data_IF_847995668691
#
_entry.id   IF_847995668691
#
_cell.length_a   1.000
_cell.length_b   1.000
_cell.length_c   1.000
_cell.angle_alpha   90.00
_cell.angle_beta   90.00
_cell.angle_gamma   90.00
#
_symmetry.space_group_name_H-M   'P 1'
#
loop_
_entity.id
_entity.type
_entity.pdbx_description
1 polymer ?
#
# COMPACT_ATOMS: atom_id res chain seq x y z
N UNK A 1 24.37 -36.67 -45.90
CA UNK A 1 25.34 -35.62 -45.19
C UNK A 1 24.33 -33.92 -44.33
N UNK A 2 23.79 -33.95 -45.49
CA UNK A 2 23.28 -32.29 -45.38
C UNK A 2 21.60 -31.98 -44.44
N UNK A 3 20.66 -33.30 -44.08
CA UNK A 3 20.02 -33.44 -43.52
C UNK A 3 20.37 -33.46 -41.93
N UNK A 4 21.21 -34.21 -41.37
CA UNK A 4 21.82 -33.94 -40.21
C UNK A 4 22.18 -32.95 -39.87
N UNK A 5 23.09 -32.05 -40.43
CA UNK A 5 23.34 -30.55 -39.89
C UNK A 5 21.87 -29.41 -39.50
N UNK A 6 20.96 -29.73 -40.54
CA UNK A 6 19.87 -28.83 -40.46
C UNK A 6 18.87 -29.35 -38.92
N UNK A 7 18.89 -30.26 -38.67
CA UNK A 7 18.17 -30.86 -37.29
C UNK A 7 18.89 -30.54 -36.05
N UNK A 8 20.55 -30.61 -36.18
CA UNK A 8 21.18 -30.15 -34.91
C UNK A 8 20.90 -28.58 -34.50
N UNK A 9 20.96 -27.63 -35.60
CA UNK A 9 20.94 -26.22 -35.19
C UNK A 9 19.33 -25.65 -35.29
N UNK A 10 18.61 -27.21 -35.04
CA UNK A 10 17.16 -26.02 -34.97
C UNK A 10 16.96 -27.14 -33.74
N UNK A 11 17.50 -27.75 -33.02
CA UNK A 11 17.45 -27.90 -31.94
C UNK A 11 18.13 -27.27 -30.91
N UNK A 12 19.37 -26.72 -31.28
CA UNK A 12 20.18 -25.85 -30.93
C UNK A 12 19.35 -24.40 -30.78
N UNK A 13 18.86 -24.43 -31.94
CA UNK A 13 18.04 -22.80 -31.38
C UNK A 13 16.57 -23.05 -30.52
N UNK A 14 16.48 -24.18 -30.60
CA UNK A 14 15.19 -24.21 -30.03
C UNK A 14 15.02 -24.27 -28.15
N UNK A 15 16.60 -25.10 -27.87
CA UNK A 15 17.11 -25.19 -26.71
C UNK A 15 17.40 -23.70 -26.25
N UNK A 16 18.23 -22.32 -27.03
CA UNK A 16 18.86 -21.29 -27.08
C UNK A 16 17.54 -20.65 -26.82
N UNK A 17 16.63 -20.56 -27.01
CA UNK A 17 15.08 -19.80 -27.21
C UNK A 17 14.69 -20.13 -26.11
N UNK A 18 14.85 -21.33 -25.04
CA UNK A 18 13.86 -22.36 -24.34
C UNK A 18 14.88 -21.50 -23.16
N UNK A 19 16.16 -21.25 -23.21
CA UNK A 19 16.99 -20.51 -22.32
C UNK A 19 16.36 -18.95 -21.78
N UNK A 20 16.32 -18.07 -23.59
CA UNK A 20 15.78 -17.32 -22.67
C UNK A 20 14.38 -16.53 -23.11
N UNK A 21 13.35 -17.79 -22.45
CA UNK A 21 12.07 -17.45 -22.15
C UNK A 21 12.33 -16.91 -20.89
N UNK A 22 11.99 -15.46 -20.70
CA UNK A 22 11.63 -15.13 -19.01
C UNK A 22 10.78 -15.56 -17.96
N UNK A 23 11.24 -16.29 -17.14
CA UNK A 23 10.45 -17.17 -16.21
C UNK A 23 9.23 -15.94 -16.20
N UNK A 24 8.42 -16.77 -16.45
CA UNK A 24 6.88 -15.80 -16.37
C UNK A 24 6.44 -15.85 -14.94
N UNK A 25 7.11 -15.00 -14.13
CA UNK A 25 6.46 -14.67 -12.85
C UNK A 25 5.25 -14.27 -12.73
N UNK A 26 4.45 -14.64 -11.85
CA UNK A 26 3.13 -14.55 -11.52
C UNK A 26 3.19 -12.96 -11.71
N UNK A 27 3.85 -12.06 -10.82
CA UNK A 27 4.08 -10.81 -9.90
C UNK A 27 5.14 -10.21 -10.64
N UNK A 28 4.25 -9.38 -11.19
CA UNK A 28 5.76 -7.92 -11.74
C UNK A 28 6.57 -6.94 -10.52
N UNK A 29 7.39 -7.09 -10.82
CA UNK A 29 8.92 -6.54 -9.66
C UNK A 29 9.51 -5.62 -10.42
N UNK A 30 9.80 -4.48 -9.28
CA UNK A 30 10.99 -3.53 -10.04
C UNK A 30 12.03 -3.77 -10.27
N UNK A 31 12.69 -3.61 -11.19
CA UNK A 31 13.96 -3.97 -11.42
C UNK A 31 15.20 -3.55 -10.68
N UNK A 32 15.76 -4.39 -10.21
CA UNK A 32 16.72 -4.44 -9.16
C UNK A 32 17.96 -3.30 -9.28
N UNK A 33 18.44 -2.50 -10.35
CA UNK A 33 18.58 -1.56 -10.83
C UNK A 33 17.84 -0.36 -9.71
N UNK A 34 16.68 -0.44 -9.81
CA UNK A 34 16.00 0.72 -9.22
C UNK A 34 16.12 0.78 -7.53
N UNK A 35 16.19 -0.19 -6.54
CA UNK A 35 16.51 -0.41 -5.67
C UNK A 35 17.68 -0.04 -5.23
N UNK A 36 18.95 -0.53 -6.31
CA UNK A 36 20.18 0.42 -5.86
C UNK A 36 20.15 1.47 -6.23
N UNK A 37 19.67 2.40 -6.73
CA UNK A 37 19.17 3.66 -7.01
C UNK A 37 18.83 4.46 -5.89
N UNK A 38 18.00 3.74 -5.50
CA UNK A 38 17.22 4.39 -4.17
C UNK A 38 18.28 4.21 -2.77
N UNK A 39 19.15 3.16 -2.53
CA UNK A 39 19.79 3.03 -1.64
C UNK A 39 21.31 4.30 -1.77
N UNK A 40 21.83 4.29 -3.09
CA UNK A 40 22.01 5.11 -3.37
C UNK A 40 22.02 7.22 -2.75
N UNK A 41 20.44 6.86 -3.23
CA UNK A 41 20.16 8.58 -3.00
C UNK A 41 19.78 8.27 -1.35
N UNK A 42 19.34 7.49 -0.62
CA UNK A 42 19.22 7.76 0.95
C UNK A 42 20.80 7.74 1.43
N UNK A 43 22.06 6.84 1.44
CA UNK A 43 23.30 7.00 1.36
C UNK A 43 23.33 8.39 1.46
N UNK A 44 23.38 9.00 -0.01
CA UNK A 44 23.82 10.27 0.42
C UNK A 44 23.54 11.36 0.79
N UNK A 45 21.56 11.38 1.31
CA UNK A 45 20.84 11.86 1.89
C UNK A 45 21.09 11.90 3.53
N UNK A 46 21.59 10.53 4.11
CA UNK A 46 21.86 10.73 5.43
C UNK A 46 23.11 10.96 5.76
N UNK A 47 24.31 10.28 4.82
CA UNK A 47 25.56 10.48 4.98
C UNK A 47 26.40 9.73 6.11
N UNK A 48 25.92 8.91 6.72
CA UNK A 48 26.47 8.23 7.89
C UNK A 48 25.32 6.74 7.44
N UNK A 49 26.48 5.95 8.17
CA UNK A 49 25.72 4.22 8.12
C UNK A 49 23.81 3.99 8.28
N UNK A 50 23.88 3.27 7.51
CA UNK A 50 22.21 3.09 7.99
C UNK A 50 22.19 1.19 8.19
N UNK A 51 21.55 0.92 8.74
CA UNK A 51 21.10 -0.56 8.96
C UNK A 51 19.91 -0.73 9.03
N UNK A 52 19.12 -1.48 8.13
CA UNK A 52 17.89 -1.66 8.06
C UNK A 52 17.54 -3.41 8.77
N UNK A 53 16.40 -3.73 8.85
CA UNK A 53 15.64 -5.15 9.23
C UNK A 53 14.88 -5.33 8.11
N UNK A 54 14.49 -6.73 7.47
CA UNK A 54 13.52 -7.25 7.47
C UNK A 54 12.96 -8.17 8.36
N UNK A 55 11.44 -8.17 8.23
CA UNK A 55 10.35 -9.28 8.95
C UNK A 55 11.29 -10.91 8.76
N UNK A 56 11.20 -11.44 10.58
CA UNK A 56 11.37 -12.42 10.52
C UNK A 56 10.35 -13.58 10.06
N UNK A 57 9.19 -13.14 9.71
CA UNK A 57 8.02 -14.17 9.44
C UNK A 57 7.45 -14.40 10.82
N UNK A 58 7.34 -14.00 12.09
CA UNK A 58 7.16 -13.89 13.08
C UNK A 58 6.37 -12.46 13.73
N UNK A 59 6.35 -11.43 13.26
CA UNK A 59 5.89 -10.71 13.54
C UNK A 59 4.65 -10.37 13.90
N UNK A 60 3.79 -10.89 12.38
CA UNK A 60 2.45 -11.09 12.25
C UNK A 60 1.75 -12.25 12.56
N UNK A 61 0.65 -12.26 13.52
CA UNK A 61 -0.21 -13.73 13.56
C UNK A 61 -0.91 -13.22 11.93
N UNK A 62 -0.65 -13.56 11.20
CA UNK A 62 -1.20 -13.61 9.60
C UNK A 62 -1.39 -14.87 8.90
N UNK A 63 -2.96 -15.01 9.34
CA UNK A 63 -3.33 -16.35 9.24
C UNK A 63 -3.42 -16.41 7.28
N UNK A 64 -2.75 -15.45 6.22
CA UNK A 64 -3.14 -15.71 5.15
C UNK A 64 -1.67 -16.56 4.24
N UNK A 65 -0.61 -16.82 5.20
CA UNK A 65 0.59 -17.32 4.68
C UNK A 65 1.02 -16.70 3.83
N UNK A 66 0.72 -15.45 3.34
CA UNK A 66 1.62 -14.72 2.26
C UNK A 66 2.91 -13.78 3.32
N UNK A 67 3.94 -14.13 3.10
CA UNK A 67 5.05 -13.34 3.75
C UNK A 67 5.16 -12.07 2.67
N UNK A 68 4.73 -11.18 3.66
CA UNK A 68 5.03 -9.72 3.32
C UNK A 68 6.01 -8.77 4.14
N UNK A 69 7.31 -8.27 3.56
CA UNK A 69 8.24 -7.61 4.05
C UNK A 69 7.89 -6.10 4.75
N UNK A 70 8.77 -5.98 5.31
CA UNK A 70 8.47 -4.65 6.21
C UNK A 70 8.94 -4.13 4.50
N UNK A 71 7.72 -2.55 4.80
CA UNK A 71 8.05 -1.94 3.61
C UNK A 71 9.43 -1.08 3.15
N UNK A 72 9.79 -0.07 4.04
CA UNK A 72 11.20 0.40 3.96
C UNK A 72 12.79 -0.47 3.25
N UNK A 73 12.67 -2.07 4.05
CA UNK A 73 13.55 -2.66 3.57
C UNK A 73 13.24 -3.13 2.39
N UNK A 74 12.02 -3.68 1.87
CA UNK A 74 11.95 -4.02 0.78
C UNK A 74 11.78 -3.03 -0.44
N UNK A 75 11.17 -1.68 -0.06
CA UNK A 75 11.56 -0.80 -1.10
C UNK A 75 13.09 -0.26 -1.36
N UNK A 76 14.19 -0.70 -0.48
CA UNK A 76 15.50 -0.24 -0.49
C UNK A 76 16.67 -1.79 -0.97
N UNK A 77 15.28 -3.20 -1.16
CA UNK A 77 16.13 -4.39 -1.08
C UNK A 77 15.43 -5.35 -2.46
N UNK A 78 13.97 -4.70 -2.37
CA UNK A 78 13.16 -5.93 -3.16
C UNK A 78 13.70 -7.41 -2.70
N UNK A 79 14.28 -7.48 -1.83
CA UNK A 79 14.41 -8.82 -1.04
C UNK A 79 12.72 -9.08 -0.02
N UNK A 80 12.60 -10.40 -0.71
CA UNK A 80 10.87 -10.38 0.03
C UNK A 80 10.82 -12.18 0.74
N UNK A 81 12.62 -12.11 1.80
CA UNK A 81 12.61 -13.19 2.28
C UNK A 81 12.76 -13.08 3.58
N UNK A 82 12.68 -13.90 4.50
CA UNK A 82 12.70 -13.83 5.59
C UNK A 82 13.93 -13.96 6.12
N UNK A 83 14.14 -12.53 7.29
CA UNK A 83 15.50 -12.64 8.44
C UNK A 83 16.47 -11.87 7.64
N UNK A 84 16.29 -10.94 6.87
CA UNK A 84 17.30 -10.47 6.35
C UNK A 84 17.61 -8.75 6.69
N UNK A 85 18.82 -8.22 6.94
CA UNK A 85 19.52 -7.49 6.99
C UNK A 85 20.06 -6.02 6.11
N UNK A 86 19.97 -5.30 6.02
CA UNK A 86 20.79 -4.18 4.98
C UNK A 86 21.69 -3.55 5.27
N UNK A 87 22.97 -3.30 5.16
CA UNK A 87 23.73 -2.53 6.31
C UNK A 87 24.12 -1.35 4.58
N UNK A 88 24.06 -0.19 4.74
CA UNK A 88 24.45 0.65 3.67
C UNK A 88 25.67 2.09 4.65
N UNK A 89 26.72 2.32 3.74
CA UNK A 89 28.00 2.32 3.85
C UNK A 89 28.04 3.87 3.15
N UNK A 90 28.46 5.23 4.23
CA UNK A 90 28.26 6.36 2.96
C UNK A 90 30.38 6.33 2.52
N UNK A 91 29.98 6.97 1.38
CA UNK A 91 31.20 7.43 0.85
C UNK A 91 32.49 8.01 1.49
N UNK A 92 32.08 8.82 2.11
CA UNK A 92 32.82 9.00 3.40
C UNK A 92 33.67 8.33 4.39
N UNK A 93 33.27 6.91 4.65
CA UNK A 93 33.83 6.03 5.16
C UNK A 93 35.34 5.53 4.55
N UNK A 94 35.84 5.59 3.59
CA UNK A 94 37.08 5.14 2.63
C UNK A 94 37.48 6.35 3.45
N UNK A 95 37.59 7.82 3.00
CA UNK A 95 38.73 8.89 3.70
C UNK A 95 38.79 8.17 5.81
N UNK A 96 37.89 7.49 5.99
CA UNK A 96 37.68 7.18 7.67
C UNK A 96 38.29 5.85 7.94
N UNK A 97 39.09 5.51 6.75
CA UNK A 97 39.69 3.88 6.67
C UNK A 97 38.98 2.79 6.57
N UNK A 98 37.69 3.07 6.36
CA UNK A 98 36.29 1.90 5.63
C UNK A 98 36.82 1.11 4.64
N UNK A 99 37.34 -0.12 4.73
CA UNK A 99 37.97 -0.97 3.05
C UNK A 99 36.49 -1.92 2.64
N UNK A 100 35.52 -2.01 3.72
CA UNK A 100 34.82 -2.86 3.03
C UNK A 100 33.53 -2.60 1.84
N UNK A 101 32.91 -3.10 1.12
CA UNK A 101 31.76 -2.91 0.65
C UNK A 101 30.69 -2.15 1.56
N UNK A 102 30.17 -0.94 0.46
CA UNK A 102 29.19 -0.25 0.79
C UNK A 102 27.69 -0.27 0.93
N UNK A 103 28.00 -1.15 0.22
CA UNK A 103 26.40 -2.12 0.38
C UNK A 103 26.67 -3.51 1.09
N UNK A 104 25.97 -4.05 2.01
CA UNK A 104 25.87 -5.09 2.25
C UNK A 104 24.61 -5.77 2.71
N UNK A 105 24.03 -6.72 1.80
CA UNK A 105 23.11 -7.67 2.20
C UNK A 105 23.11 -8.64 3.20
N UNK A 106 22.52 -9.12 4.30
CA UNK A 106 22.91 -9.85 5.27
C UNK A 106 21.71 -10.74 5.42
N UNK A 107 22.12 -12.36 4.91
CA UNK A 107 21.24 -13.36 4.91
C UNK A 107 21.08 -14.59 5.90
N UNK A 108 20.02 -15.35 6.40
CA UNK A 108 20.08 -16.20 7.16
C UNK A 108 20.89 -17.40 6.39
N UNK A 109 21.61 -18.36 7.02
CA UNK A 109 21.96 -19.85 6.51
C UNK A 109 20.86 -20.41 6.34
N UNK A 110 20.92 -21.18 4.57
CA UNK A 110 19.97 -21.92 4.30
C UNK A 110 20.14 -23.11 5.88
N UNK A 111 18.47 -23.34 5.36
CA UNK A 111 18.05 -24.62 6.61
C UNK A 111 17.09 -25.37 5.58
N UNK A 112 17.74 -26.51 5.83
CA UNK A 112 17.36 -27.82 4.29
C UNK A 112 16.23 -28.27 5.31
N UNK A 113 15.88 -28.43 6.26
CA UNK A 113 14.87 -28.71 7.09
C UNK A 113 13.80 -27.64 7.36
N UNK A 114 13.53 -26.49 7.12
CA UNK A 114 12.67 -25.46 6.58
C UNK A 114 12.42 -25.38 5.81
N UNK A 115 13.26 -25.55 4.53
CA UNK A 115 13.07 -25.25 3.16
C UNK A 115 11.93 -26.25 2.72
N UNK A 116 12.00 -27.56 3.94
CA UNK A 116 11.17 -28.32 3.37
C UNK A 116 9.65 -28.32 3.93
N UNK A 117 9.35 -27.56 4.39
CA UNK A 117 8.03 -26.65 4.94
C UNK A 117 7.60 -25.33 4.14
N UNK A 118 8.30 -24.30 3.85
CA UNK A 118 8.32 -23.48 3.44
C UNK A 118 8.82 -22.42 1.83
N UNK A 119 9.69 -23.85 1.35
CA UNK A 119 10.17 -23.63 -0.26
C UNK A 119 11.63 -23.77 -0.18
N UNK A 120 12.35 -23.50 -1.02
CA UNK A 120 13.63 -23.12 -1.14
C UNK A 120 13.71 -21.39 -0.87
N UNK A 121 15.13 -20.91 0.31
CA UNK A 121 15.43 -19.37 0.41
C UNK A 121 16.73 -19.12 -0.28
N UNK A 122 16.72 -18.14 -0.31
CA UNK A 122 18.03 -17.46 -0.72
C UNK A 122 19.28 -17.21 0.50
N UNK A 123 20.49 -18.32 0.29
CA UNK A 123 22.00 -18.07 1.63
C UNK A 123 22.36 -17.27 0.59
N UNK A 124 23.58 -16.66 1.58
CA UNK A 124 24.65 -15.55 1.37
C UNK A 124 25.57 -16.37 0.60
N UNK A 125 25.63 -17.91 0.91
CA UNK A 125 26.39 -18.71 0.11
C UNK A 125 26.14 -19.31 -1.50
N UNK A 126 25.05 -19.37 -2.06
CA UNK A 126 24.04 -19.39 -2.69
C UNK A 126 24.80 -18.84 -4.17
N UNK A 127 25.20 -19.84 -5.87
CA UNK A 127 25.93 -19.89 -6.83
C UNK A 127 25.08 -18.52 -7.30
N UNK A 128 25.39 -17.30 -7.69
CA UNK A 128 24.71 -16.19 -8.31
C UNK A 128 24.28 -14.98 -7.34
N UNK A 129 23.90 -15.22 -5.98
CA UNK A 129 23.91 -14.63 -5.07
C UNK A 129 23.74 -12.95 -5.17
N UNK A 130 24.89 -12.63 -5.95
CA UNK A 130 25.10 -11.40 -6.19
C UNK A 130 23.97 -10.95 -7.43
N UNK A 131 23.71 -11.41 -8.27
CA UNK A 131 23.17 -11.28 -9.40
C UNK A 131 21.53 -11.36 -9.38
N UNK A 132 21.35 -12.30 -8.27
CA UNK A 132 20.08 -12.48 -7.86
C UNK A 132 19.28 -11.35 -7.03
N UNK A 133 20.24 -10.73 -5.96
CA UNK A 133 19.93 -9.75 -5.01
C UNK A 133 20.24 -8.48 -5.63
N UNK A 134 21.23 -8.43 -6.65
CA UNK A 134 21.17 -6.94 -7.23
C UNK A 134 22.90 -6.32 -5.93
N UNK A 135 23.28 -7.11 -5.08
CA UNK A 135 23.89 -6.81 -4.26
C UNK A 135 25.67 -6.81 -4.66
N UNK A 136 26.07 -6.14 -4.15
CA UNK A 136 27.63 -6.63 -4.93
C UNK A 136 28.26 -7.72 -3.47
N UNK A 137 27.61 -7.01 -2.68
CA UNK A 137 28.28 -8.10 -1.39
C UNK A 137 26.69 -8.84 -0.60
N UNK A 138 26.96 -10.17 -0.54
CA UNK A 138 26.07 -10.95 0.37
C UNK A 138 26.54 -11.76 1.49
N UNK A 139 26.25 -11.69 2.98
CA UNK A 139 26.79 -11.90 4.05
C UNK A 139 26.01 -12.74 4.43
N UNK A 140 26.92 -13.58 5.40
CA UNK A 140 25.69 -14.33 6.45
C UNK A 140 25.70 -13.13 7.88
N UNK A 141 24.21 -13.09 8.23
CA UNK A 141 23.79 -12.58 9.32
C UNK A 141 24.39 -12.35 10.66
N UNK A 142 25.11 -13.44 10.87
CA UNK A 142 25.72 -13.61 12.04
C UNK A 142 27.08 -12.52 12.18
N UNK A 143 27.51 -12.06 10.78
CA UNK A 143 29.20 -10.91 10.60
C UNK A 143 28.42 -9.54 10.63
N UNK A 144 27.25 -9.27 10.99
CA UNK A 144 26.62 -7.83 10.94
C UNK A 144 26.51 -6.96 12.05
N UNK A 145 27.07 -7.71 13.47
CA UNK A 145 27.51 -6.91 14.11
C UNK A 145 28.69 -6.74 14.76
N UNK A 146 29.78 -7.76 14.22
CA UNK A 146 30.99 -7.63 13.89
C UNK A 146 31.17 -6.16 12.87
N UNK A 147 30.93 -6.15 11.89
CA UNK A 147 30.94 -4.98 10.81
C UNK A 147 30.32 -3.57 11.37
N UNK A 148 28.77 -3.55 12.14
CA UNK A 148 28.79 -2.99 13.07
C UNK A 148 29.16 -1.94 13.45
N UNK A 149 30.34 -2.97 14.69
CA UNK A 149 31.39 -2.57 15.65
C UNK A 149 32.57 -1.92 15.21
N UNK A 150 33.02 -2.54 13.95
CA UNK A 150 34.05 -1.91 13.08
C UNK A 150 33.68 -0.52 12.90
N UNK A 151 32.57 -0.19 11.69
CA UNK A 151 31.84 1.57 11.87
C UNK A 151 31.89 1.66 12.41
N UNK A 152 31.38 1.81 14.20
CA UNK A 152 30.95 2.68 15.11
C UNK A 152 32.31 3.33 15.85
N UNK A 153 33.41 2.75 15.31
CA UNK A 153 35.06 3.19 15.50
C UNK A 153 35.41 5.02 15.33
N UNK A 154 34.47 5.19 14.01
CA UNK A 154 34.44 6.17 13.07
C UNK A 154 33.62 6.49 12.89
N UNK A 155 32.42 6.27 13.38
CA UNK A 155 30.78 6.98 13.45
C UNK A 155 30.45 6.97 14.35
N UNK A 156 30.20 8.42 14.45
CA UNK A 156 29.43 8.62 16.82
C UNK A 156 27.69 8.30 15.99
N UNK A 157 27.45 8.23 14.46
CA UNK A 157 25.87 7.97 14.70
C UNK A 157 25.66 6.97 13.50
N UNK A 158 24.75 6.08 13.85
CA UNK A 158 24.23 4.83 13.13
C UNK A 158 22.77 4.89 13.17
N UNK A 159 22.24 4.62 11.61
CA UNK A 159 20.62 5.22 11.38
C UNK A 159 19.98 3.52 11.20
N UNK A 160 18.97 3.81 11.91
CA UNK A 160 18.27 2.70 11.85
C UNK A 160 16.41 3.30 12.17
N UNK A 161 15.51 2.05 11.96
CA UNK A 161 14.24 2.73 12.41
C UNK A 161 13.92 2.55 13.59
N UNK A 162 13.23 4.03 13.98
CA UNK A 162 13.13 4.31 15.39
C UNK A 162 11.36 4.24 15.73
N UNK A 163 11.12 3.41 16.75
CA UNK A 163 9.75 3.52 16.87
C UNK A 163 9.19 5.34 16.87
N UNK A 164 7.64 5.17 16.32
CA UNK A 164 6.87 6.62 16.30
C UNK A 164 6.47 6.88 17.18
N UNK A 165 6.22 8.54 17.29
CA UNK A 165 5.76 8.72 18.69
C UNK A 165 4.38 8.64 18.94
N UNK A 166 3.68 7.54 18.07
CA UNK A 166 2.58 7.21 17.80
C UNK A 166 2.47 5.96 17.88
N UNK A 167 3.35 4.80 18.03
CA UNK A 167 3.62 3.75 18.31
C UNK A 167 2.79 2.90 19.63
N UNK A 168 2.26 2.29 19.49
CA UNK A 168 1.64 1.86 20.60
C UNK A 168 2.38 0.07 21.02
N UNK A 169 1.96 0.15 21.95
CA UNK A 169 2.82 -1.59 22.46
C UNK A 169 4.09 -1.61 22.07
N UNK A 170 4.75 -3.29 21.67
CA UNK A 170 5.62 -3.65 21.24
C UNK A 170 6.54 -3.20 19.93
N UNK A 171 6.27 -1.98 19.01
CA UNK A 171 6.66 -1.58 17.31
C UNK A 171 7.81 -3.30 17.58
N UNK A 172 8.05 -3.17 16.10
CA UNK A 172 9.42 -4.17 15.33
C UNK A 172 10.35 -2.97 15.61
N UNK A 173 10.55 -2.10 15.47
CA UNK A 173 11.56 -1.20 15.10
C UNK A 173 12.16 -0.66 16.66
N UNK A 174 11.48 -1.12 17.82
CA UNK A 174 11.89 -0.92 19.39
C UNK A 174 12.88 -2.20 19.46
N UNK A 175 12.55 -3.32 18.71
CA UNK A 175 13.50 -4.38 19.02
C UNK A 175 14.37 -4.08 18.39
N UNK A 176 14.57 -3.56 16.94
CA UNK A 176 15.72 -3.33 16.29
C UNK A 176 16.36 -2.27 16.79
N UNK A 177 15.78 -1.08 16.88
CA UNK A 177 16.76 -0.03 17.44
C UNK A 177 17.78 -0.41 18.80
N UNK A 178 17.13 -1.24 18.93
CA UNK A 178 17.69 -2.06 20.88
C UNK A 178 18.40 -3.04 20.66
N UNK A 179 18.67 -3.94 19.19
CA UNK A 179 19.84 -4.70 18.86
C UNK A 179 20.27 -3.82 18.69
N UNK A 180 20.53 -2.74 17.73
CA UNK A 180 21.48 -2.00 17.62
C UNK A 180 22.43 -0.98 18.36
N UNK A 181 21.77 -0.61 19.60
CA UNK A 181 22.16 -0.27 20.72
C UNK A 181 22.90 -0.76 21.14
N UNK A 182 22.57 -2.01 21.43
CA UNK A 182 23.49 -3.05 22.17
C UNK A 182 24.78 -3.24 21.08
N UNK A 183 24.41 -3.48 19.81
CA UNK A 183 25.84 -3.46 19.17
C UNK A 183 26.47 -2.96 19.03
N UNK A 184 26.26 -1.60 19.37
CA UNK A 184 27.59 -0.04 19.03
C UNK A 184 26.88 0.64 20.34
N UNK A 185 27.00 0.29 21.35
CA UNK A 185 26.70 0.94 22.79
C UNK A 185 27.13 2.44 22.70
N UNK A 186 28.89 2.77 21.66
CA UNK A 186 29.06 3.81 22.13
C UNK A 186 28.82 5.04 21.07
N UNK A 187 27.95 4.39 20.19
CA UNK A 187 27.64 5.10 19.17
C UNK A 187 26.11 5.98 19.35
N UNK A 188 25.47 6.65 19.17
CA UNK A 188 24.24 7.20 19.05
C UNK A 188 23.63 6.68 18.03
N UNK A 189 21.99 6.28 18.66
CA UNK A 189 21.59 5.62 17.34
C UNK A 189 20.32 6.42 16.98
N UNK A 190 20.20 6.91 15.60
CA UNK A 190 19.56 8.06 15.07
C UNK A 190 18.38 7.33 14.01
N UNK A 191 16.98 7.78 14.04
CA UNK A 191 15.82 7.53 13.18
C UNK A 191 16.39 7.70 11.43
N UNK A 192 15.84 7.07 10.77
CA UNK A 192 15.90 6.94 9.22
C UNK A 192 15.04 7.33 8.73
N UNK A 193 13.97 6.74 9.10
CA UNK A 193 12.24 6.52 8.48
C UNK A 193 12.28 8.30 7.86
N UNK A 194 12.20 9.43 8.57
CA UNK A 194 11.80 10.77 7.25
C UNK A 194 12.69 10.48 6.33
N UNK A 195 13.90 10.27 6.33
CA UNK A 195 14.42 10.37 5.04
C UNK A 195 14.26 9.25 3.79
N UNK A 196 13.80 7.90 4.35
CA UNK A 196 13.52 6.89 3.86
C UNK A 196 11.99 7.30 3.09
N UNK A 197 10.73 7.82 4.11
CA UNK A 197 9.63 8.44 3.91
C UNK A 197 9.86 9.38 2.27
N UNK A 198 10.82 10.17 2.64
CA UNK A 198 11.03 11.15 1.94
C UNK A 198 11.36 10.87 0.56
N UNK A 199 12.52 9.92 0.18
CA UNK A 199 12.22 9.52 -0.85
C UNK A 199 10.74 8.25 -1.59
N UNK A 200 9.80 7.92 -0.55
CA UNK A 200 8.98 7.27 -0.96
C UNK A 200 7.48 7.86 -1.67
N UNK A 201 7.90 8.62 -1.03
CA UNK A 201 6.60 10.10 -1.48
C UNK A 201 6.56 10.07 -2.79
N UNK A 202 7.61 10.47 -3.46
CA UNK A 202 7.46 10.13 -5.32
C UNK A 202 7.94 8.95 -5.94
N UNK A 203 6.59 8.60 -6.50
CA UNK A 203 6.85 7.72 -7.12
C UNK A 203 6.91 7.72 -8.50
N UNK A 204 8.17 6.31 -9.00
CA UNK A 204 8.99 6.27 -10.32
C UNK A 204 7.48 5.53 -11.03
N UNK A 205 7.75 5.41 -12.54
CA UNK A 205 7.11 5.43 -13.46
C UNK A 205 6.75 3.26 -13.43
N UNK A 206 7.68 3.11 -12.51
CA UNK A 206 7.21 1.66 -12.47
C UNK A 206 6.36 1.30 -11.09
N UNK A 207 6.48 2.18 -9.66
CA UNK A 207 5.86 2.01 -9.39
C UNK A 207 4.13 2.64 -9.07
N UNK A 208 4.15 3.60 -10.17
CA UNK A 208 2.94 4.35 -10.49
C UNK A 208 2.29 2.32 -11.41
N UNK A 209 2.83 1.93 -12.59
CA UNK A 209 2.28 0.71 -12.71
C UNK A 209 1.95 -0.12 -12.24
N UNK A 210 2.86 -0.32 -10.76
CA UNK A 210 2.33 -0.97 -9.75
C UNK A 210 0.91 -1.12 -8.98
N UNK A 211 1.08 0.57 -8.40
CA UNK A 211 -0.52 0.99 -8.14
C UNK A 211 -1.57 0.74 -8.72
N UNK A 212 -1.25 0.89 -10.34
CA UNK A 212 -2.31 0.95 -11.28
C UNK A 212 -2.69 -0.46 -11.41
N UNK A 213 -2.55 -1.50 -11.25
CA UNK A 213 -2.09 -2.61 -10.88
C UNK A 213 -3.53 -3.76 -9.47
N UNK A 214 -2.59 -2.80 -8.47
CA UNK A 214 -3.76 -2.65 -7.38
C UNK A 214 -5.17 -1.94 -7.61
N UNK A 215 -5.08 -0.91 -8.41
CA UNK A 215 -6.39 -0.08 -8.41
C UNK A 215 -7.50 -0.74 -9.33
N UNK A 216 -6.81 -1.35 -10.60
CA UNK A 216 -7.90 -1.70 -12.06
C UNK A 216 -8.53 -3.13 -11.35
N UNK A 217 -8.36 -3.87 -10.32
CA UNK A 217 -8.97 -5.05 -9.68
C UNK A 217 -9.52 -4.66 -8.14
N UNK A 218 -9.80 -3.18 -7.98
CA UNK A 218 -10.30 -2.97 -6.93
C UNK A 218 -11.19 -2.09 -7.42
N UNK A 219 -11.43 -1.29 -8.49
CA UNK A 219 -12.38 -0.93 -9.51
C UNK A 219 -13.58 -2.09 -9.80
N UNK A 220 -12.48 -2.87 -10.06
CA UNK A 220 -13.93 -4.49 -10.66
C UNK A 220 -14.23 -5.00 -9.78
N UNK A 221 -13.82 -4.92 -8.48
CA UNK A 221 -14.29 -5.56 -7.30
C UNK A 221 -15.34 -4.38 -6.72
N UNK A 222 -15.10 -3.41 -6.60
CA UNK A 222 -16.58 -2.13 -6.55
C UNK A 222 -17.80 -2.02 -7.32
N UNK A 223 -17.34 -2.28 -8.75
CA UNK A 223 -18.17 -2.32 -9.67
C UNK A 223 -18.88 -4.09 -9.42
N UNK A 224 -18.48 -5.09 -8.60
CA UNK A 224 -19.05 -6.43 -8.96
C UNK A 224 -19.98 -6.09 -7.67
N UNK A 225 -19.53 -5.61 -6.60
CA UNK A 225 -20.17 -5.06 -5.04
C UNK A 225 -21.81 -4.17 -5.44
N UNK A 226 -21.37 -3.35 -6.09
CA UNK A 226 -22.82 -2.42 -6.76
C UNK A 226 -23.69 -3.49 -7.50
N UNK A 227 -23.21 -4.16 -8.04
CA UNK A 227 -24.16 -5.12 -8.98
C UNK A 227 -24.97 -6.13 -7.91
N UNK A 228 -23.91 -6.53 -6.80
CA UNK A 228 -24.56 -7.77 -5.88
C UNK A 228 -24.93 -7.53 -5.04
N UNK A 229 -25.04 -6.11 -4.09
CA UNK A 229 -25.88 -5.76 -2.74
C UNK A 229 -27.13 -5.66 -3.31
N UNK A 230 -28.00 -5.95 -1.94
CA UNK A 230 -29.40 -6.04 -2.35
C UNK A 230 -29.68 -6.31 -0.59
N UNK A 231 -30.81 -5.71 -0.19
CA UNK A 231 -31.38 -6.26 1.02
C UNK A 231 -31.38 -7.86 1.13
N UNK A 232 -30.91 -8.10 2.42
CA UNK A 232 -30.62 -9.75 2.62
C UNK A 232 -29.69 -10.08 3.18
N UNK A 233 -28.27 -9.73 2.32
CA UNK A 233 -27.04 -10.13 2.17
C UNK A 233 -26.30 -9.92 3.45
N UNK A 234 -25.09 -10.58 4.16
CA UNK A 234 -24.85 -9.88 5.69
C UNK A 234 -23.39 -9.11 4.50
N UNK A 235 -22.67 -8.54 5.14
CA UNK A 235 -21.90 -7.46 5.21
C UNK A 235 -20.19 -8.29 4.73
N UNK A 236 -20.33 -8.87 5.54
CA UNK A 236 -19.40 -10.15 5.17
C UNK A 236 -19.61 -11.01 3.83
N UNK A 237 -20.86 -11.21 3.17
CA UNK A 237 -20.21 -11.80 1.71
C UNK A 237 -19.89 -10.74 0.83
N UNK A 238 -20.52 -9.51 0.56
CA UNK A 238 -20.22 -8.43 0.07
C UNK A 238 -18.67 -8.25 0.12
N UNK A 239 -17.97 -8.38 1.15
CA UNK A 239 -16.41 -8.32 1.64
C UNK A 239 -15.89 -9.27 1.03
N UNK A 240 -16.10 -10.58 1.30
CA UNK A 240 -15.29 -12.11 0.33
C UNK A 240 -15.52 -12.06 -0.90
N UNK A 241 -16.98 -11.29 -1.81
CA UNK A 241 -16.98 -11.41 -3.05
C UNK A 241 -15.71 -9.88 -3.52
N UNK A 242 -15.45 -9.02 -2.92
CA UNK A 242 -13.93 -7.87 -3.50
C UNK A 242 -12.96 -8.38 -2.97
N UNK A 243 -13.05 -9.57 -1.81
CA UNK A 243 -11.45 -10.04 -1.95
C UNK A 243 -11.24 -11.36 -3.08
N UNK A 244 -12.07 -12.34 -3.28
CA UNK A 244 -12.30 -12.76 -4.59
C UNK A 244 -11.69 -12.01 -5.88
N UNK A 245 -12.22 -11.06 -6.22
CA UNK A 245 -11.49 -10.41 -6.99
C UNK A 245 -10.35 -9.88 -7.50
N UNK A 246 -9.65 -9.79 -5.87
CA UNK A 246 -8.68 -9.06 -5.93
C UNK A 246 -7.79 -9.89 -6.07
N UNK A 247 -7.73 -10.92 -5.40
CA UNK A 247 -6.94 -12.66 -5.45
C UNK A 247 -6.70 -13.32 -6.73
N UNK A 248 -7.96 -13.52 -7.50
CA UNK A 248 -8.31 -13.61 -8.73
C UNK A 248 -7.52 -12.89 -9.80
N UNK A 249 -7.56 -11.60 -9.85
CA UNK A 249 -6.79 -10.49 -10.46
C UNK A 249 -5.05 -10.87 -10.17
N UNK A 250 -4.80 -11.53 -9.15
CA UNK A 250 -3.28 -11.23 -8.57
C UNK A 250 -2.99 -10.46 -7.64
N UNK A 251 -4.08 -9.82 -6.69
CA UNK A 251 -3.25 -9.12 -5.69
C UNK A 251 -2.96 -10.33 -4.63
N UNK A 252 -1.64 -10.28 -4.01
CA UNK A 252 -1.23 -11.19 -2.70
C UNK A 252 -1.88 -11.29 -2.18
N UNK A 253 -2.52 -9.50 -1.17
CA UNK A 253 -3.83 -9.63 0.05
C UNK A 253 -4.33 -8.16 -0.77
N UNK A 254 -5.41 -8.33 0.42
CA UNK A 254 -6.05 -6.55 0.47
C UNK A 254 -4.79 -5.64 1.20
N UNK A 255 -4.64 -4.24 1.07
CA UNK A 255 -4.31 -3.18 1.22
C UNK A 255 -4.80 -2.68 2.46
N UNK A 256 -5.57 -3.02 3.52
CA UNK A 256 -5.90 -2.92 4.32
C UNK A 256 -7.28 -3.88 4.73
N UNK A 257 -7.61 -4.12 5.74
CA UNK A 257 -8.98 -4.90 6.26
C UNK A 257 -10.29 -4.65 5.64
N UNK A 258 -11.24 -5.21 4.68
CA UNK A 258 -12.09 -4.47 4.13
C UNK A 258 -13.30 -3.99 4.88
N UNK A 259 -13.50 -2.50 4.91
CA UNK A 259 -14.46 -2.31 5.57
C UNK A 259 -16.23 -2.22 4.76
N UNK A 260 -16.98 -3.02 5.15
CA UNK A 260 -18.38 -2.93 4.54
C UNK A 260 -19.09 -2.40 5.49
N UNK A 261 -19.66 -1.11 5.81
CA UNK A 261 -20.72 -1.15 6.82
C UNK A 261 -22.15 -0.23 6.33
N UNK A 262 -22.21 -1.17 6.98
CA UNK A 262 -24.31 -0.83 6.36
C UNK A 262 -25.05 0.20 7.88
N UNK A 263 -25.77 1.11 6.93
CA UNK A 263 -26.63 1.45 8.12
C UNK A 263 -26.33 2.17 9.43
N UNK A 264 -25.74 2.33 10.51
CA UNK A 264 -24.94 2.92 11.52
C UNK A 264 -23.56 2.86 11.23
N UNK A 265 -23.41 1.27 11.33
CA UNK A 265 -22.18 0.77 10.74
C UNK A 265 -21.47 1.64 9.67
N UNK A 266 -21.83 2.17 8.54
CA UNK A 266 -21.14 3.13 8.07
C UNK A 266 -20.56 4.23 8.75
N UNK A 267 -21.12 4.89 9.65
CA UNK A 267 -20.71 6.23 10.48
C UNK A 267 -19.35 5.62 11.48
N UNK A 268 -19.19 4.72 11.39
CA UNK A 268 -17.51 3.91 12.09
C UNK A 268 -16.58 4.15 10.72
N UNK A 269 -15.74 4.52 11.14
CA UNK A 269 -14.76 5.27 9.85
C UNK A 269 -13.61 3.87 9.71
N UNK A 270 -13.59 3.11 10.81
CA UNK A 270 -12.87 1.83 9.91
C UNK A 270 -13.26 0.20 10.60
N UNK A 271 -14.88 -0.01 10.31
CA UNK A 271 -15.50 -0.90 10.91
C UNK A 271 -14.86 -1.98 9.87
N UNK A 272 -14.55 -3.26 10.50
CA UNK A 272 -13.96 -3.82 9.72
C UNK A 272 -14.65 -5.64 10.62
N UNK A 273 -15.49 -5.37 11.25
CA UNK A 273 -16.95 -6.63 11.97
C UNK A 273 -16.82 -7.53 10.53
N UNK A 274 -17.46 -6.73 10.01
CA UNK A 274 -18.44 -6.74 8.40
C UNK A 274 -19.78 -8.16 8.79
N UNK A 275 -19.93 -7.90 10.09
CA UNK A 275 -21.12 -8.85 10.40
C UNK A 275 -22.74 -8.77 10.23
N UNK A 276 -23.67 -7.41 9.88
CA UNK A 276 -24.55 -7.19 10.51
C UNK A 276 -25.15 -7.16 8.43
N UNK A 277 -26.56 -8.06 8.85
CA UNK A 277 -27.44 -8.28 7.73
C UNK A 277 -27.67 -6.85 7.08
N UNK A 278 -27.46 -6.68 5.80
CA UNK A 278 -28.24 -5.24 4.99
C UNK A 278 -29.53 -5.18 4.98
N UNK A 279 -30.02 -4.34 5.80
CA UNK A 279 -31.79 -4.27 5.70
C UNK A 279 -32.16 -2.99 4.16
N UNK A 280 -33.82 -3.19 3.78
CA UNK A 280 -33.92 -1.85 2.67
C UNK A 280 -33.83 -0.66 3.62
N UNK A 281 -33.74 0.27 2.78
CA UNK A 281 -33.12 1.55 3.33
C UNK A 281 -31.89 2.00 3.87
N UNK A 282 -30.96 0.75 4.16
CA UNK A 282 -29.52 1.18 4.43
C UNK A 282 -28.93 1.91 3.30
N UNK A 283 -27.93 2.35 3.97
CA UNK A 283 -26.59 2.88 3.10
C UNK A 283 -25.72 1.74 3.01
N UNK A 284 -24.70 1.60 2.52
CA UNK A 284 -23.46 1.03 2.41
C UNK A 284 -22.15 1.59 1.93
N UNK A 285 -21.26 1.42 3.11
CA UNK A 285 -20.36 1.77 2.59
C UNK A 285 -19.14 0.77 2.22
N UNK A 286 -18.63 0.70 1.39
CA UNK A 286 -17.73 0.13 0.58
C UNK A 286 -16.24 0.72 0.82
N UNK A 287 -15.22 0.39 1.37
CA UNK A 287 -13.81 0.92 1.30
C UNK A 287 -12.88 -0.15 1.46
N UNK A 288 -12.53 -0.65 0.27
CA UNK A 288 -12.01 -2.13 0.25
C UNK A 288 -10.89 -1.67 -0.94
N UNK A 289 -9.42 -1.57 -0.55
CA UNK A 289 -8.02 -1.80 -1.60
C UNK A 289 -7.43 -2.83 -1.46
N UNK A 290 -7.16 -3.38 -2.96
CA UNK A 290 -6.27 -4.56 -3.08
C UNK A 290 -4.73 -4.29 -3.43
N UNK A 291 -3.74 -4.99 -2.75
CA UNK A 291 -2.63 -4.96 -2.94
C UNK A 291 -1.79 -5.85 -3.65
N UNK A 292 -1.30 -4.78 -4.95
CA UNK A 292 -0.45 -5.76 -5.91
C UNK A 292 1.43 -5.90 -5.19
N UNK A 293 1.80 -6.68 -5.75
CA UNK A 293 3.63 -6.65 -5.50
C UNK A 293 4.19 -5.60 -4.18
N UNK A 294 3.01 -5.68 -3.14
CA UNK A 294 3.39 -4.98 -2.00
C UNK A 294 2.90 -3.15 -2.17
N UNK A 295 2.08 -2.98 -3.50
CA UNK A 295 1.81 -1.83 -3.65
C UNK A 295 0.21 -1.51 -3.23
N UNK A 296 -0.19 -0.61 -2.56
CA UNK A 296 -1.45 -0.43 -1.72
C UNK A 296 -2.70 0.19 -3.35
N UNK A 297 -3.81 -0.07 -2.76
CA UNK A 297 -5.17 1.16 -3.39
C UNK A 297 -5.51 1.02 -2.46
N UNK A 298 -6.54 2.82 -2.66
CA UNK A 298 -6.97 3.25 -1.60
C UNK A 298 -8.91 3.43 -2.06
N UNK A 299 -10.09 2.71 -2.32
CA UNK A 299 -11.46 3.31 -3.07
C UNK A 299 -12.73 3.00 -2.32
N UNK A 300 -13.53 4.41 -1.45
CA UNK A 300 -14.28 4.01 -0.85
C UNK A 300 -15.59 4.74 -1.87
N UNK A 301 -16.25 4.00 -2.11
CA UNK A 301 -17.45 4.36 -2.78
C UNK A 301 -18.90 4.15 -1.53
N UNK A 302 -19.87 4.40 -1.50
CA UNK A 302 -21.37 4.65 -0.63
C UNK A 302 -22.72 4.04 -1.51
N UNK A 303 -23.16 3.41 -1.27
CA UNK A 303 -24.00 2.77 -2.53
C UNK A 303 -25.47 2.65 -1.75
N UNK A 304 -26.87 2.96 -1.94
CA UNK A 304 -27.61 1.93 -1.51
C UNK A 304 -27.99 0.90 -1.15
N UNK A 305 -28.15 0.63 0.03
CA UNK A 305 -28.79 -1.35 -0.05
C UNK A 305 -29.87 -1.60 -1.49
N UNK A 306 -30.84 -1.06 -1.22
CA UNK A 306 -32.14 -1.25 -2.61
C UNK A 306 -31.62 -1.00 -4.13
N UNK A 307 -30.92 -0.27 -4.06
CA UNK A 307 -30.29 0.72 -5.60
C UNK A 307 -30.91 1.54 -5.78
N UNK A 308 -31.42 2.66 -4.49
CA UNK A 308 -32.16 4.10 -4.94
C UNK A 308 -31.51 4.61 -3.65
N UNK A 309 -31.21 5.73 -4.07
CA UNK A 309 -30.60 6.84 -2.39
C UNK A 309 -32.26 7.47 -2.32
N UNK A 310 -32.63 7.26 -0.93
CA UNK A 310 -33.53 8.19 0.00
C UNK A 310 -33.19 9.60 -0.32
N UNK A 311 -33.92 10.60 -0.70
CA UNK A 311 -33.66 11.87 -0.29
C UNK A 311 -32.44 12.51 -0.11
N UNK A 312 -32.59 11.97 1.47
CA UNK A 312 -31.72 12.34 2.15
C UNK A 312 -30.15 11.67 2.45
N UNK A 313 -30.61 10.25 1.82
CA UNK A 313 -28.74 10.01 1.38
C UNK A 313 -28.12 10.56 0.34
N UNK A 314 -29.10 10.96 -0.66
CA UNK A 314 -28.75 11.94 -1.69
C UNK A 314 -28.64 12.69 -1.71
N UNK A 315 -29.03 13.80 -0.64
CA UNK A 315 -28.72 14.98 -0.32
C UNK A 315 -27.15 15.08 -0.05
N UNK A 316 -27.15 14.49 1.23
CA UNK A 316 -25.45 13.97 2.09
C UNK A 316 -24.39 13.65 0.87
N UNK A 317 -24.98 12.60 0.23
CA UNK A 317 -23.99 12.01 -0.95
C UNK A 317 -23.88 13.12 -1.90
N UNK A 318 -24.32 14.14 -2.23
CA UNK A 318 -24.33 15.26 -3.03
C UNK A 318 -23.07 16.15 -2.79
N UNK A 319 -23.30 16.16 -1.71
CA UNK A 319 -22.52 17.27 -0.48
C UNK A 319 -20.84 16.95 -0.63
N UNK A 320 -20.64 15.35 -0.01
CA UNK A 320 -19.86 14.47 -0.57
C UNK A 320 -19.14 14.67 -1.33
N UNK A 321 -20.03 14.08 -2.27
CA UNK A 321 -19.31 14.23 -4.00
C UNK A 321 -18.73 15.84 -4.29
N UNK A 322 -19.68 16.61 -4.14
CA UNK A 322 -19.02 18.48 -4.41
C UNK A 322 -17.95 18.16 -3.46
N UNK A 323 -17.70 18.20 -2.04
CA UNK A 323 -16.56 18.76 -1.74
C UNK A 323 -15.04 17.12 -2.01
N UNK A 324 -15.58 16.39 -2.25
CA UNK A 324 -14.43 15.64 -3.02
C UNK A 324 -14.19 16.73 -4.64
N UNK A 325 -14.87 17.03 -4.95
CA UNK A 325 -14.85 17.56 -6.61
C UNK A 325 -13.98 19.02 -6.27
N UNK A 326 -14.53 19.91 -5.51
CA UNK A 326 -14.07 21.14 -4.80
C UNK A 326 -12.05 20.75 -4.78
N UNK A 327 -12.24 19.82 -3.85
CA UNK A 327 -10.84 19.13 -3.71
C UNK A 327 -10.07 19.15 -4.55
N UNK A 328 -10.51 17.89 -5.50
CA UNK A 328 -9.86 17.52 -6.86
C UNK A 328 -9.46 19.55 -7.94
N UNK A 329 -10.36 20.04 -8.06
CA UNK A 329 -10.04 20.27 -8.94
C UNK A 329 -9.22 21.81 -8.87
N UNK A 330 -8.86 22.14 -7.02
CA UNK A 330 -8.07 22.45 -6.28
C UNK A 330 -6.67 22.12 -6.48
N UNK A 331 -6.50 20.43 -7.07
CA UNK A 331 -5.10 19.79 -6.42
C UNK A 331 -4.06 19.94 -8.01
N UNK A 332 -3.31 20.48 -7.27
CA UNK A 332 -2.14 21.11 -7.70
C UNK A 332 -0.43 21.07 -7.54
N UNK A 333 0.68 20.71 -8.13
CA UNK A 333 1.90 21.69 -7.26
C UNK A 333 1.69 22.51 -6.33
N UNK A 334 2.54 22.71 -4.83
CA UNK A 334 2.56 23.77 -4.37
C UNK A 334 1.12 23.80 -2.92
N UNK A 335 -0.24 23.17 -3.46
CA UNK A 335 -1.02 22.53 -2.62
C UNK A 335 -0.51 21.78 -1.15
N UNK A 336 -1.28 21.89 -0.25
CA UNK A 336 -1.25 21.59 1.26
C UNK A 336 -2.11 20.07 1.37
N UNK A 337 -1.71 19.02 2.29
CA UNK A 337 -3.01 17.97 2.11
C UNK A 337 -3.65 18.75 3.47
N UNK A 338 -3.30 19.15 4.21
CA UNK A 338 -4.04 19.58 5.61
C UNK A 338 -3.46 21.26 6.32
N UNK A 339 -3.83 21.66 7.12
CA UNK A 339 -3.65 23.76 7.09
C UNK A 339 -5.04 23.93 7.11
N UNK A 340 -4.87 25.11 7.27
CA UNK A 340 -5.75 26.40 7.58
C UNK A 340 -5.66 27.16 6.44
N UNK A 341 -5.00 27.50 5.98
CA UNK A 341 -5.11 28.47 4.50
C UNK A 341 -5.13 28.24 3.68
N UNK A 342 -5.05 28.97 2.21
CA UNK A 342 -5.83 28.75 0.90
C UNK A 342 -5.16 27.75 0.32
N UNK A 343 -3.83 27.41 0.65
CA UNK A 343 -3.41 26.22 -0.41
C UNK A 343 -4.04 25.24 0.58
N UNK A 344 -4.62 24.99 1.52
CA UNK A 344 -5.01 23.28 2.19
C UNK A 344 -6.52 22.44 1.20
N UNK A 345 -5.72 21.40 0.84
CA UNK A 345 -7.04 20.71 -0.22
C UNK A 345 -8.00 20.34 1.30
N UNK A 346 -8.02 20.08 2.58
CA UNK A 346 -8.63 19.92 3.51
C UNK A 346 -9.30 20.95 4.20
N UNK A 347 -8.85 22.10 4.18
CA UNK A 347 -9.89 23.38 4.18
C UNK A 347 -10.76 23.50 2.79
N UNK A 348 -10.56 23.29 1.70
CA UNK A 348 -11.31 23.91 0.90
C UNK A 348 -12.60 22.49 0.54
N UNK A 349 -12.05 21.74 0.92
CA UNK A 349 -13.56 20.32 1.38
C UNK A 349 -14.43 20.51 2.63
N UNK A 350 -13.52 20.94 3.58
CA UNK A 350 -14.89 21.44 5.09
C UNK A 350 -15.09 22.77 4.65
N UNK A 351 -14.74 23.49 3.91
CA UNK A 351 -15.54 24.93 3.57
C UNK A 351 -16.66 24.70 2.61
N UNK A 352 -16.50 23.52 1.66
CA UNK A 352 -17.40 23.57 1.03
C UNK A 352 -18.79 22.18 1.59
N UNK A 353 -18.58 21.14 2.70
CA UNK A 353 -19.76 20.99 3.17
C UNK A 353 -20.31 21.77 4.48
N UNK A 354 -19.35 22.93 4.63
CA UNK A 354 -19.90 23.75 5.97
C UNK A 354 -21.00 24.48 5.28
N UNK A 355 -20.91 25.48 4.34
CA UNK A 355 -21.20 26.15 3.40
C UNK A 355 -22.62 25.18 2.67
N UNK A 356 -22.72 23.87 2.13
CA UNK A 356 -23.50 23.45 1.76
C UNK A 356 -24.54 22.65 2.25
N UNK A 357 -24.50 22.57 2.94
CA UNK A 357 -25.74 21.01 4.30
C UNK A 357 -25.86 21.81 5.55
N UNK A 358 -26.72 21.30 5.78
CA UNK A 358 -27.08 21.14 7.49
C UNK A 358 -27.60 19.90 8.21
N UNK A 359 -27.48 19.74 9.46
CA UNK A 359 -28.33 18.58 9.87
C UNK A 359 -29.47 19.12 9.88
N UNK A 360 -30.53 17.89 11.02
CA UNK A 360 -32.07 18.63 11.69
C UNK A 360 -32.08 19.84 12.20
N UNK A 361 -31.21 19.65 13.03
CA UNK A 361 -31.24 21.06 13.89
C UNK A 361 -30.52 22.43 12.97
N UNK A 362 -30.49 22.38 11.81
CA UNK A 362 -30.25 23.51 11.30
C UNK A 362 -28.66 23.87 11.47
N UNK A 363 -27.38 23.15 12.39
CA UNK A 363 -26.03 23.09 12.21
C UNK A 363 -25.28 22.60 10.90
N UNK A 364 -23.84 23.06 10.73
CA UNK A 364 -23.67 23.01 9.99
C UNK A 364 -23.38 21.41 9.76
N UNK A 365 -22.75 20.39 8.32
CA UNK A 365 -22.69 19.15 8.42
C UNK A 365 -21.53 18.74 8.63
N UNK A 366 -20.05 20.55 8.58
CA UNK A 366 -18.76 20.20 8.91
C UNK A 366 -18.56 19.17 10.08
N UNK A 367 -19.51 19.78 11.26
CA UNK A 367 -19.06 18.52 12.62
C UNK A 367 -19.20 17.11 12.35
N UNK A 368 -19.92 16.74 11.59
CA UNK A 368 -19.60 15.48 11.11
C UNK A 368 -18.72 15.03 9.95
N UNK A 369 -17.83 16.18 9.84
CA UNK A 369 -16.71 15.40 8.81
C UNK A 369 -15.12 15.75 9.35
N UNK A 370 -15.00 14.74 10.37
CA UNK A 370 -14.34 13.50 11.53
C UNK A 370 -12.63 13.11 11.22
N UNK A 371 -12.13 13.03 9.96
CA UNK A 371 -10.84 12.68 9.57
C UNK A 371 -10.68 13.52 8.63
N UNK A 372 -9.18 13.38 8.34
CA UNK A 372 -7.85 13.76 7.23
C UNK A 372 -8.50 14.20 5.88
N UNK A 373 -8.30 15.12 4.98
CA UNK A 373 -8.94 14.56 3.65
C UNK A 373 -8.24 13.89 2.66
N UNK A 374 -7.27 13.23 3.38
CA UNK A 374 -6.26 13.11 1.93
C UNK A 374 -5.10 12.13 2.82
N UNK A 375 -3.95 11.01 2.56
CA UNK A 375 -3.04 10.76 3.06
C UNK A 375 -1.99 10.44 1.27
N UNK A 376 -0.88 9.92 1.68
CA UNK A 376 -0.33 8.88 0.32
C UNK A 376 -0.24 8.03 0.44
N UNK A 377 -0.14 7.38 -1.05
CA UNK A 377 -0.55 5.78 -0.77
C UNK A 377 0.75 5.48 -1.70
N UNK A 378 0.83 4.21 -1.43
CA UNK A 378 2.39 3.60 -1.85
C UNK A 378 2.14 2.24 -1.78
N UNK A 379 3.78 1.76 -0.99
CA UNK A 379 3.73 0.40 -0.22
C UNK A 379 2.98 0.38 0.73
N UNK A 380 2.51 1.01 1.95
CA UNK A 380 1.67 1.31 2.44
C UNK A 380 0.38 2.03 2.08
N UNK A 381 -0.84 1.44 2.16
CA UNK A 381 -1.53 2.78 2.00
C UNK A 381 -1.87 3.92 3.05
N UNK A 382 -1.25 4.04 3.98
CA UNK A 382 -0.61 5.15 4.62
C UNK A 382 0.45 5.27 4.71
N UNK A 383 1.01 5.40 3.24
CA UNK A 383 2.35 5.58 3.00
C UNK A 383 3.25 6.73 3.60
N UNK A 384 4.45 6.81 4.15
CA UNK A 384 4.90 7.95 5.08
C UNK A 384 5.68 8.64 3.41
N UNK A 385 5.54 10.04 3.96
CA UNK A 385 6.06 10.79 3.21
C UNK A 385 7.05 11.71 3.34
N UNK A 386 7.93 11.58 4.54
CA UNK A 386 9.12 12.32 4.79
C UNK A 386 8.22 13.68 5.91
N UNK A 387 9.13 14.51 6.33
CA UNK A 387 8.45 16.00 7.12
C UNK A 387 7.11 16.82 5.97
N UNK A 388 6.60 16.97 6.33
CA UNK A 388 5.23 17.79 6.08
C UNK A 388 5.59 18.81 5.26
N UNK A 389 5.29 18.86 4.28
CA UNK A 389 5.49 19.74 2.61
C UNK A 389 4.58 19.68 1.66
N UNK A 390 4.74 20.96 0.24
CA UNK A 390 3.59 21.11 -0.57
C UNK A 390 3.56 19.44 -1.37
N UNK A 391 2.77 19.58 -1.70
CA UNK A 391 2.50 18.37 -3.23
C UNK A 391 3.35 18.98 -4.11
N UNK A 392 3.75 17.83 -4.64
CA UNK A 392 4.84 17.42 -6.18
C UNK A 392 4.53 16.67 -6.69
N UNK A 393 5.18 17.00 -8.05
CA UNK A 393 4.72 15.18 -9.10
C UNK A 393 5.19 14.46 -8.76
N UNK A 394 4.63 13.47 -9.12
CA UNK A 394 5.07 11.37 -8.68
C UNK A 394 4.01 11.76 -7.34
N UNK A 395 3.89 12.12 -6.23
CA UNK A 395 2.90 12.08 -5.35
C UNK A 395 1.76 11.30 -5.91
N UNK A 396 1.61 9.81 -4.72
CA UNK A 396 0.10 9.60 -5.10
C UNK A 396 -0.51 10.25 -3.89
N UNK A 397 -2.06 10.38 -3.63
CA UNK A 397 -2.29 10.49 -2.24
C UNK A 397 -4.09 10.12 -2.78
N UNK A 398 -4.70 9.65 -1.72
CA UNK A 398 -6.16 10.04 -1.68
C UNK A 398 -6.70 11.19 -1.94
N UNK A 399 -8.08 10.97 -1.68
CA UNK A 399 -9.04 12.42 -1.74
C UNK A 399 -10.30 11.63 -1.55
N UNK A 400 -10.71 11.63 0.11
CA UNK A 400 -11.58 11.11 0.67
C UNK A 400 -12.75 11.51 1.54
N UNK A 401 -13.06 12.96 1.05
CA UNK A 401 -14.18 13.65 2.41
C UNK A 401 -15.44 12.60 2.69
N UNK A 402 -15.82 12.76 3.71
CA UNK A 402 -16.49 11.95 4.62
C UNK A 402 -17.69 13.03 5.30
N UNK A 403 -18.91 12.54 5.52
CA UNK A 403 -19.80 12.51 6.68
C UNK A 403 -20.32 11.48 7.29
N UNK A 404 -20.46 12.02 8.55
CA UNK A 404 -21.19 10.47 9.07
C UNK A 404 -21.88 10.86 10.37
N UNK A 405 -23.13 10.74 10.37
CA UNK A 405 -24.24 10.96 10.65
C UNK A 405 -24.98 9.68 11.70
N UNK A 406 -24.07 9.29 12.94
CA UNK A 406 -25.05 8.59 13.70
C UNK A 406 -26.15 8.24 14.06
N UNK A 407 -26.82 9.93 14.08
CA UNK A 407 -28.19 9.83 14.96
C UNK A 407 -29.35 9.18 13.59
N UNK A 408 -28.66 9.51 12.23
CA UNK A 408 -29.24 9.40 10.79
C UNK A 408 -29.30 7.62 10.90
N UNK A 409 -28.35 7.11 10.87
CA UNK A 409 -27.37 5.46 10.82
C UNK A 409 -26.92 6.05 9.25
N UNK A 410 -26.67 7.14 8.70
CA UNK A 410 -26.15 7.27 7.66
C UNK A 410 -24.68 7.52 7.55
N UNK A 411 -23.33 7.39 6.94
CA UNK A 411 -22.03 7.65 6.33
C UNK A 411 -21.78 7.54 5.19
N UNK A 412 -21.22 8.50 4.65
CA UNK A 412 -21.01 8.67 3.45
C UNK A 412 -19.65 9.40 3.39
N UNK A 413 -18.80 8.26 2.48
CA UNK A 413 -17.29 8.63 2.25
C UNK A 413 -17.19 8.31 0.88
N UNK A 414 -16.30 9.25 -0.23
CA UNK A 414 -16.18 8.76 -1.28
C UNK A 414 -15.00 9.47 -1.58
N UNK A 415 -14.22 8.16 -1.85
CA UNK A 415 -12.27 8.03 -2.03
C UNK A 415 -11.87 7.96 -3.55
N UNK A 416 -10.66 8.09 -4.26
CA UNK A 416 -10.39 8.21 -5.11
C UNK A 416 -8.61 8.44 -4.88
N UNK A 417 -7.84 7.27 -5.47
CA UNK A 417 -6.10 7.75 -5.86
C UNK A 417 -6.53 8.39 -6.86
N UNK A 418 -5.16 9.72 -6.19
CA UNK A 418 -4.88 10.85 -7.16
C UNK A 418 -3.34 11.17 -7.90
N UNK A 419 -3.07 11.06 -8.86
CA UNK A 419 -1.23 11.56 -9.02
C UNK A 419 -1.52 12.80 -9.22
N UNK A 420 -0.40 13.35 -8.57
CA UNK A 420 0.17 14.79 -8.59
C UNK A 420 0.74 14.33 -10.24
N UNK A 421 0.61 15.64 -11.19
CA UNK A 421 1.38 16.01 -12.51
C UNK A 421 1.68 17.39 -12.16
N UNK A 422 2.86 17.37 -13.58
CA UNK A 422 3.60 18.50 -12.93
C UNK A 422 2.87 19.98 -13.45
N UNK A 423 0.85 20.01 -13.50
CA UNK A 423 0.41 21.31 -13.64
C UNK A 423 -0.77 21.32 -12.86
N UNK A 424 -1.31 19.82 -12.16
CA UNK A 424 -2.53 19.38 -11.77
C UNK A 424 -2.31 18.03 -11.56
N UNK A 425 -3.34 17.30 -11.78
CA UNK A 425 -3.25 15.86 -11.03
C UNK A 425 -4.04 15.18 -12.44
N UNK A 426 -3.84 13.45 -12.15
CA UNK A 426 -4.63 12.51 -12.70
C UNK A 426 -5.31 11.52 -11.75
N UNK A 427 -6.65 11.51 -11.58
CA UNK A 427 -7.41 10.29 -11.07
C UNK A 427 -6.73 8.77 -11.64
N UNK A 428 -6.33 8.40 -11.18
CA UNK A 428 -6.05 6.65 -11.18
C UNK A 428 -6.93 6.28 -11.14
N UNK A 429 -8.53 6.14 -10.33
CA UNK A 429 -9.99 5.44 -10.18
C UNK A 429 -10.73 5.87 -11.24
N UNK A 430 -10.30 7.19 -11.91
CA UNK A 430 -11.34 7.55 -13.23
C UNK A 430 -12.53 6.14 -13.65
N UNK A 431 -11.68 5.03 -13.77
CA UNK A 431 -13.05 4.29 -14.43
C UNK A 431 -13.88 3.83 -13.43
N UNK A 432 -13.97 3.75 -12.14
CA UNK A 432 -15.20 3.69 -11.24
C UNK A 432 -15.84 4.59 -11.21
N UNK A 433 -17.19 5.04 -11.13
CA UNK A 433 -18.20 5.53 -11.03
C UNK A 433 -18.77 6.27 -9.59
N UNK A 434 -18.88 7.94 -9.83
CA UNK A 434 -18.75 8.26 -8.30
C UNK A 434 -20.42 8.93 -8.72
N UNK A 435 -20.91 9.27 -9.35
CA UNK A 435 -22.60 10.04 -9.68
C UNK A 435 -23.40 9.21 -9.72
N UNK A 436 -24.28 9.23 -8.68
CA UNK A 436 -25.04 8.59 -7.73
C UNK A 436 -25.92 8.01 -8.68
N UNK A 437 -26.40 8.65 -9.83
CA UNK A 437 -27.19 8.22 -11.03
C UNK A 437 -26.81 7.20 -11.89
N UNK A 438 -25.33 7.34 -11.81
CA UNK A 438 -24.49 6.24 -12.49
C UNK A 438 -24.32 4.95 -11.37
N UNK A 439 -24.26 5.11 -10.21
CA UNK A 439 -24.41 4.14 -9.14
C UNK A 439 -25.87 3.25 -9.33
N UNK A 440 -27.01 4.19 -9.39
CA UNK A 440 -28.37 3.30 -9.64
C UNK A 440 -28.87 2.65 -10.56
N UNK A 441 -28.15 3.34 -11.74
CA UNK A 441 -27.87 2.60 -13.17
C UNK A 441 -27.08 0.71 -13.07
N UNK A 442 -25.64 1.31 -12.50
CA UNK A 442 -25.29 -0.08 -12.21
C UNK A 442 -25.65 -1.05 -11.35
N UNK A 443 -26.15 -0.81 -10.41
CA UNK A 443 -27.31 -1.30 -9.31
C UNK A 443 -28.57 -2.27 -10.47
N UNK A 444 -28.81 -1.27 -11.04
CA UNK A 444 -30.35 -1.67 -11.65
C UNK A 444 -30.13 -2.83 -12.49
N UNK A 445 -28.81 -2.89 -13.41
CA UNK A 445 -28.22 -3.94 -13.71
C UNK A 445 -27.84 -5.28 -13.19
N UNK A 446 -27.56 -5.16 -12.33
CA UNK A 446 -27.00 -6.53 -11.22
C UNK A 446 -28.43 -7.08 -11.23
N UNK A 447 -29.46 -6.38 -11.04
CA UNK A 447 -30.91 -7.03 -11.07
C UNK A 447 -31.52 -8.06 -11.80
N UNK A 448 -31.08 -7.50 -13.50
CA UNK A 448 -31.47 -8.46 -14.49
C UNK A 448 -30.77 -9.73 -15.40
N UNK A 449 -29.41 -9.31 -14.52
CA UNK A 449 -28.32 -10.91 -15.03
C UNK A 449 -29.13 -12.30 -14.01
N UNK A 450 -29.43 -13.32 -15.12
CA UNK A 450 -30.17 -14.22 -14.52
C UNK A 450 -29.09 -14.85 -13.59
N UNK A 451 -29.88 -15.52 -12.73
CA UNK A 451 -29.31 -15.94 -11.23
C UNK A 451 -28.52 -17.12 -11.53
N UNK A 452 -27.00 -16.25 -12.34
CA UNK A 452 -25.67 -18.18 -11.99
C UNK A 452 -25.05 -18.37 -11.11
N UNK A 453 -25.41 -19.22 -10.24
CA UNK A 453 -24.55 -19.46 -8.59
C UNK A 453 -25.41 -19.26 -7.19
N UNK A 454 -26.56 -19.41 -7.60
CA UNK A 454 -26.44 -19.77 -5.69
C UNK A 454 -26.06 -20.93 -5.29
N UNK A 455 -24.92 -21.39 -5.14
CA UNK A 455 -24.63 -22.69 -5.02
C UNK A 455 -23.64 -22.42 -3.64
N UNK A 456 -24.43 -21.46 -2.78
CA UNK A 456 -23.65 -21.28 -1.64
C UNK A 456 -24.69 -20.96 -0.29
N UNK A 457 -25.87 -20.73 -0.90
CA UNK A 457 -27.03 -20.69 0.60
C UNK A 457 -27.08 -21.93 1.50
N UNK A 458 -27.10 -22.16 2.37
CA UNK A 458 -27.47 -23.05 3.08
C UNK A 458 -29.20 -23.06 2.97
N UNK A 459 -29.63 -24.22 2.17
CA UNK A 459 -31.35 -24.30 2.55
C UNK A 459 -31.78 -24.16 3.69
N UNK A 460 -32.56 -23.31 4.09
CA UNK A 460 -33.22 -23.12 5.19
C UNK A 460 -33.87 -24.34 6.19
#
# INVERSE_FOLDING_TARGET
>A
MKKRSLILRGVSALLLAACLAPMLRAWEREPLSVFAERRAKLVAAVNAPIVLFGYTGHEEANPSYVFMQEENFYYLTGHNEEGAALLLVPESAEQKGWTGAREILYLPPRDPRQERWNGPRMGPDDPGIQEKTGFTRVETFAKLRDTLAGLAKNYPEIYTELPGPHDEGFPHAANWSKWVKDAVPQASVMDVSSAVGTLRAIKTSGELALIQKAIDPSIDAHLAAMKMVRPGLYEYQVAARMVEIHEYAGCETEAYSPIVGTGFNSTVLHYNKVDRRIEDGDIVLLDVGGQYSGYASDITRTIPANGKFTPRQREIYEIVLGAQNAAMEAVKPGMTLGGKDATSLQKIAMDYIDSHGKDKEGRSLGRYYIHGLSHHVGLNVHDPSGPARPLEPGMVITIEPGIYIPEENLGVRIEDDVLITATGYKQLTARLPRSPDEIEKIMASGKTEPKKQEMWLPAE
#
